data_IF_379837004483
#
_entry.id   IF_379837004483
#
_cell.length_a   1.000
_cell.length_b   1.000
_cell.length_c   1.000
_cell.angle_alpha   90.00
_cell.angle_beta   90.00
_cell.angle_gamma   90.00
#
_symmetry.space_group_name_H-M   'P 1'
#
loop_
_entity.id
_entity.type
_entity.pdbx_description
1 polymer ?
#
# COMPACT_ATOMS: atom_id res chain seq x y z
N UNK A 1 7.24 -18.03 -10.68
CA UNK A 1 6.81 -16.68 -10.31
C UNK A 1 5.83 -16.77 -8.83
N UNK A 2 6.42 -15.54 -8.24
CA UNK A 2 6.08 -15.58 -6.73
C UNK A 2 5.24 -14.17 -6.79
N UNK A 3 3.20 -14.37 -7.01
CA UNK A 3 2.97 -13.84 -6.60
C UNK A 3 2.33 -13.46 -5.02
N UNK A 4 2.78 -11.77 -4.55
CA UNK A 4 2.59 -11.61 -2.89
C UNK A 4 1.87 -10.02 -2.98
N UNK A 5 1.47 -9.93 -1.75
CA UNK A 5 0.93 -8.34 -1.71
C UNK A 5 1.66 -8.27 -0.41
N UNK A 6 2.84 -6.87 -0.34
CA UNK A 6 3.35 -6.53 0.81
C UNK A 6 2.94 -5.09 1.58
N UNK A 7 2.92 -4.67 2.88
CA UNK A 7 2.37 -3.74 3.48
C UNK A 7 3.22 -2.63 3.86
N UNK A 8 2.91 -1.86 3.56
CA UNK A 8 3.83 -0.83 4.06
C UNK A 8 3.22 0.30 4.98
N UNK A 9 3.40 1.26 5.34
CA UNK A 9 3.27 2.86 5.86
C UNK A 9 3.56 3.64 4.79
N UNK A 10 2.29 4.80 5.28
CA UNK A 10 2.70 6.26 4.45
C UNK A 10 1.73 6.86 5.34
N UNK A 11 3.08 7.47 6.08
CA UNK A 11 2.89 8.34 6.97
C UNK A 11 3.18 9.81 6.83
N UNK A 12 2.78 10.87 7.79
CA UNK A 12 3.68 12.26 7.85
C UNK A 12 5.21 11.86 7.89
N UNK A 13 6.29 12.29 6.84
CA UNK A 13 6.31 13.41 5.81
C UNK A 13 5.70 12.67 4.41
N UNK A 14 5.30 11.39 4.52
CA UNK A 14 5.15 10.50 3.51
C UNK A 14 4.37 10.27 2.38
N UNK A 15 3.27 10.42 3.32
CA UNK A 15 1.98 10.94 3.27
C UNK A 15 2.44 12.65 2.22
N UNK A 16 3.39 12.85 1.96
CA UNK A 16 2.84 13.93 0.61
C UNK A 16 3.71 13.35 -0.69
N UNK A 17 4.07 12.49 -0.71
CA UNK A 17 4.51 11.58 -1.78
C UNK A 17 3.47 11.48 -2.88
N UNK A 18 3.56 11.84 -4.40
CA UNK A 18 2.47 10.94 -5.12
C UNK A 18 2.62 9.68 -4.88
N UNK A 19 0.69 9.14 -5.01
CA UNK A 19 1.63 6.90 -5.02
C UNK A 19 2.55 6.74 -5.91
N UNK A 20 2.74 7.23 -7.25
CA UNK A 20 3.63 6.95 -8.43
C UNK A 20 5.32 7.14 -7.53
N UNK A 21 5.63 7.92 -7.12
CA UNK A 21 6.46 8.11 -6.06
C UNK A 21 6.85 7.48 -5.29
N UNK A 22 6.11 7.15 -3.82
CA UNK A 22 5.70 6.33 -3.12
C UNK A 22 6.06 4.92 -3.67
N UNK A 23 5.39 4.60 -5.20
CA UNK A 23 5.96 3.09 -5.63
C UNK A 23 7.31 3.03 -5.82
N UNK A 24 7.86 3.84 -6.91
CA UNK A 24 9.07 4.05 -7.13
C UNK A 24 10.06 3.72 -6.10
N UNK A 25 9.78 4.18 -4.82
CA UNK A 25 10.63 3.86 -3.32
C UNK A 25 10.48 2.56 -2.75
N UNK A 26 9.37 2.09 -3.05
CA UNK A 26 8.89 0.96 -2.37
C UNK A 26 10.13 -0.24 -3.71
N UNK A 27 9.76 -0.04 -4.82
CA UNK A 27 10.34 -0.79 -5.83
C UNK A 27 11.96 -0.43 -5.55
N UNK A 28 12.52 0.77 -5.62
CA UNK A 28 13.94 0.52 -5.59
C UNK A 28 14.39 -0.14 -3.62
N UNK A 29 13.81 -0.39 -3.00
CA UNK A 29 13.61 -0.55 -1.53
C UNK A 29 13.90 -2.48 -2.08
N UNK A 30 12.67 -2.85 -2.46
CA UNK A 30 12.90 -4.51 -3.22
C UNK A 30 13.80 -4.33 -3.80
N UNK A 31 14.18 -3.91 -5.25
CA UNK A 31 15.73 -4.15 -5.41
C UNK A 31 17.01 -4.01 -4.98
N UNK A 32 17.03 -3.43 -3.90
CA UNK A 32 18.02 -3.21 -3.27
C UNK A 32 18.20 -4.25 -2.10
N UNK A 33 17.09 -4.73 -1.89
CA UNK A 33 16.49 -6.21 -0.57
C UNK A 33 17.07 -7.27 -1.97
N UNK A 34 17.33 -7.38 -2.80
CA UNK A 34 17.81 -8.27 -4.30
C UNK A 34 16.15 -9.00 -4.68
N UNK A 35 15.14 -8.68 -4.76
CA UNK A 35 13.65 -8.97 -5.03
C UNK A 35 13.86 -8.21 -7.08
N UNK A 36 13.82 -10.29 -7.22
CA UNK A 36 13.61 -10.06 -9.05
C UNK A 36 12.55 -10.06 -9.45
N UNK A 37 12.20 -8.96 -9.93
CA UNK A 37 11.15 -8.63 -10.83
C UNK A 37 10.28 -9.43 -11.39
N UNK A 38 9.05 -10.26 -11.84
CA UNK A 38 8.31 -10.58 -13.38
C UNK A 38 8.50 -8.84 -14.91
N UNK A 39 8.35 -9.06 -14.94
CA UNK A 39 8.30 -7.74 -16.42
C UNK A 39 7.32 -8.19 -17.02
N UNK A 40 6.70 -6.82 -17.46
CA UNK A 40 5.54 -7.10 -19.03
C UNK A 40 6.06 -7.74 -20.22
N UNK A 41 5.40 -8.24 -20.75
CA UNK A 41 5.60 -8.57 -22.63
C UNK A 41 5.81 -7.56 -23.31
N UNK A 42 5.90 -6.26 -23.00
CA UNK A 42 5.81 -5.40 -24.05
C UNK A 42 6.94 -4.74 -24.97
N UNK A 43 7.14 -3.71 -25.88
CA UNK A 43 8.08 -3.18 -26.25
C UNK A 43 9.05 -2.77 -25.40
N UNK A 44 8.54 -2.01 -23.87
CA UNK A 44 8.93 -1.65 -22.72
C UNK A 44 8.89 -2.08 -21.23
N UNK A 45 9.30 -3.20 -21.08
CA UNK A 45 9.15 -4.20 -20.01
C UNK A 45 9.33 -3.49 -18.76
N UNK A 46 7.76 -3.15 -17.83
CA UNK A 46 8.09 -2.75 -16.54
C UNK A 46 7.62 -4.61 -15.60
N UNK A 47 8.65 -3.88 -14.45
CA UNK A 47 8.16 -4.91 -13.54
C UNK A 47 6.09 -4.77 -13.17
N UNK A 48 5.61 -6.28 -13.11
CA UNK A 48 4.74 -6.37 -12.83
C UNK A 48 4.48 -5.75 -11.31
N UNK A 49 3.73 -4.53 -11.12
CA UNK A 49 2.86 -4.35 -9.96
C UNK A 49 1.55 -4.10 -10.33
N UNK A 50 0.91 -4.45 -9.05
CA UNK A 50 -0.51 -4.25 -9.17
C UNK A 50 -0.94 -3.44 -8.06
N UNK A 51 -1.92 -2.56 -7.74
CA UNK A 51 -2.20 -1.89 -6.64
C UNK A 51 -4.21 -1.35 -6.73
N UNK A 52 -4.55 -2.16 -6.28
CA UNK A 52 -6.12 -1.89 -5.88
C UNK A 52 -7.05 -1.03 -6.04
N UNK A 53 -5.89 0.12 -5.29
CA UNK A 53 -6.34 1.78 -4.99
C UNK A 53 -5.63 2.86 -4.51
N UNK A 54 -5.48 3.76 -5.56
CA UNK A 54 -4.31 4.94 -5.02
C UNK A 54 -4.42 5.51 -3.85
N UNK A 55 -3.75 5.91 -2.66
CA UNK A 55 -4.26 6.84 -2.00
C UNK A 55 -3.67 8.47 -2.26
N UNK A 56 -4.47 9.11 -2.24
CA UNK A 56 -4.64 10.68 -2.66
C UNK A 56 -3.84 11.32 -1.56
N UNK A 57 -3.11 12.16 -2.64
CA UNK A 57 -1.92 13.06 -1.87
C UNK A 57 -2.33 13.79 -0.40
N UNK A 58 -1.56 13.84 0.36
CA UNK A 58 -1.98 14.03 1.77
C UNK A 58 -2.30 13.12 2.70
N UNK A 59 -2.98 12.15 2.02
CA UNK A 59 -3.44 11.33 2.80
C UNK A 59 -3.06 10.23 3.65
N UNK A 60 -2.32 9.98 4.75
CA UNK A 60 -2.01 9.28 5.58
C UNK A 60 -2.53 7.59 5.66
N UNK A 61 -1.55 6.84 5.46
CA UNK A 61 -1.77 4.93 5.91
C UNK A 61 -0.64 4.15 6.58
N UNK A 62 -1.52 3.57 7.39
CA UNK A 62 -0.97 3.02 8.47
C UNK A 62 -0.34 1.65 7.88
N UNK A 63 -1.11 1.62 6.95
CA UNK A 63 -1.50 0.13 5.94
C UNK A 63 -1.42 0.15 4.26
N UNK A 64 -0.54 0.17 3.47
CA UNK A 64 -0.46 0.25 2.02
C UNK A 64 -0.37 -1.00 1.41
N UNK A 65 -1.45 -1.82 0.96
CA UNK A 65 -0.53 -3.00 0.35
C UNK A 65 -0.49 -2.45 -1.14
N UNK A 66 1.19 -3.63 -1.26
CA UNK A 66 1.44 -2.87 -2.70
C UNK A 66 2.11 -4.81 -3.63
N UNK A 67 1.24 -4.68 -4.27
CA UNK A 67 1.02 -6.70 -4.75
C UNK A 67 2.23 -6.51 -5.88
N UNK A 68 2.71 -7.14 -6.20
CA UNK A 68 3.94 -7.19 -7.06
C UNK A 68 4.12 -9.49 -7.08
N UNK A 69 4.91 -9.46 -8.90
CA UNK A 69 5.21 -10.35 -9.57
C UNK A 69 6.91 -10.95 -9.36
N UNK A 70 7.17 -11.60 -8.25
CA UNK A 70 8.16 -11.47 -8.47
C UNK A 70 9.05 -13.17 -9.16
N UNK A 71 9.82 -13.60 -9.85
CA UNK A 71 10.65 -14.52 -10.40
C UNK A 71 10.99 -15.56 -9.32
N UNK A 72 11.40 -15.01 -8.55
CA UNK A 72 11.93 -16.31 -7.26
C UNK A 72 11.67 -15.51 -6.04
N UNK A 73 11.35 -16.32 -4.76
CA UNK A 73 11.29 -15.69 -3.61
C UNK A 73 12.41 -14.66 -2.99
N UNK A 74 12.73 -13.57 -2.17
CA UNK A 74 13.84 -12.66 -1.93
C UNK A 74 13.34 -12.76 -0.02
N UNK A 75 14.27 -12.35 0.62
CA UNK A 75 14.77 -12.15 2.28
C UNK A 75 13.55 -10.62 2.73
N UNK A 76 12.82 -10.63 3.31
CA UNK A 76 11.91 -9.47 3.02
C UNK A 76 12.66 -9.24 4.40
N UNK A 77 13.45 -9.64 5.20
CA UNK A 77 13.84 -9.30 6.48
C UNK A 77 15.16 -8.17 6.14
N UNK A 78 15.53 -8.12 5.23
CA UNK A 78 16.51 -7.06 4.95
C UNK A 78 15.86 -5.48 4.24
N UNK A 79 14.23 -5.88 4.06
CA UNK A 79 13.32 -4.07 3.94
C UNK A 79 13.86 -3.11 4.58
N UNK A 80 13.58 -3.30 6.12
CA UNK A 80 13.46 -2.04 6.70
C UNK A 80 14.82 -1.40 6.80
N UNK A 81 16.01 -2.15 6.37
CA UNK A 81 17.20 -1.29 6.38
C UNK A 81 17.43 -0.60 4.99
N UNK A 82 16.34 -1.34 3.83
CA UNK A 82 16.65 -0.55 2.74
C UNK A 82 15.30 0.04 2.46
N UNK A 83 14.71 0.71 3.47
CA UNK A 83 13.34 1.25 2.61
C UNK A 83 14.59 3.18 3.25
N UNK A 84 13.56 3.65 2.18
CA UNK A 84 13.35 5.55 3.03
C UNK A 84 13.10 5.62 4.22
N UNK A 85 13.86 6.30 4.99
CA UNK A 85 13.71 7.02 6.51
C UNK A 85 11.98 7.62 6.22
N UNK A 86 10.82 6.83 7.27
CA UNK A 86 9.28 7.28 7.38
C UNK A 86 8.46 5.89 6.53
N UNK A 87 9.13 5.40 6.05
CA UNK A 87 8.18 4.08 5.00
C UNK A 87 8.63 3.01 5.99
N UNK A 88 8.16 1.81 6.58
CA UNK A 88 8.12 1.00 7.49
C UNK A 88 7.76 -0.20 6.40
N UNK A 89 8.18 -1.48 7.02
CA UNK A 89 7.38 -2.93 6.05
C UNK A 89 6.60 -3.32 7.20
N UNK A 90 5.52 -3.86 7.14
CA UNK A 90 4.24 -4.34 8.38
C UNK A 90 4.19 -6.10 7.89
N UNK A 91 4.84 -6.98 6.74
CA UNK A 91 4.88 -8.24 6.31
C UNK A 91 4.50 -7.90 5.04
N UNK A 92 3.87 -9.47 5.05
CA UNK A 92 3.21 -10.00 3.56
C UNK A 92 2.26 -10.96 3.83
N UNK A 93 1.42 -10.82 2.63
CA UNK A 93 1.20 -12.57 2.31
C UNK A 93 1.29 -12.96 0.86
N UNK A 94 0.79 -14.09 0.59
CA UNK A 94 0.72 -14.96 -0.96
C UNK A 94 -0.49 -14.23 -1.67
N UNK A 95 -0.01 -14.25 -3.00
CA UNK A 95 -1.35 -13.45 -3.97
C UNK A 95 -1.18 -12.22 -4.19
N UNK A 96 -2.37 -11.70 -4.80
CA UNK A 96 -2.87 -10.73 -4.61
C UNK A 96 -4.36 -9.99 -4.61
N UNK A 97 -4.44 -9.17 -3.93
CA UNK A 97 -5.38 -8.40 -2.88
C UNK A 97 -5.67 -7.95 -4.20
N UNK A 98 -7.17 -8.21 -4.63
CA UNK A 98 -8.09 -7.64 -5.70
C UNK A 98 -9.13 -7.00 -5.54
N UNK A 99 -9.59 -6.75 -4.03
CA UNK A 99 -10.25 -5.81 -3.70
C UNK A 99 -10.16 -5.68 -1.79
N UNK A 100 -10.30 -4.40 -1.18
CA UNK A 100 -10.57 -4.38 0.04
C UNK A 100 -11.71 -3.56 0.52
N UNK A 101 -12.34 -3.87 1.70
CA UNK A 101 -12.48 -2.30 2.35
C UNK A 101 -11.56 -1.84 3.01
N UNK A 102 -11.70 -0.58 2.93
CA UNK A 102 -10.57 0.40 3.94
C UNK A 102 -11.04 1.46 4.84
N UNK A 103 -10.84 0.80 6.22
CA UNK A 103 -11.22 1.69 6.91
C UNK A 103 -10.20 2.98 7.19
N UNK A 104 -10.90 4.28 7.25
CA UNK A 104 -10.64 5.53 7.35
C UNK A 104 -10.86 6.40 8.86
N UNK A 105 -9.97 7.18 9.30
CA UNK A 105 -10.25 8.07 10.20
C UNK A 105 -10.34 9.40 10.31
N UNK A 106 -11.20 10.14 10.34
CA UNK A 106 -11.14 11.80 9.93
C UNK A 106 -11.99 12.31 11.65
N UNK A 107 -10.77 13.11 11.95
CA UNK A 107 -11.95 14.25 13.37
C UNK A 107 -12.84 12.75 14.15
N UNK A 108 -12.03 11.72 14.62
CA UNK A 108 -12.48 10.92 15.54
C UNK A 108 -13.76 10.03 15.26
N UNK A 109 -14.10 10.25 13.97
CA UNK A 109 -15.15 9.50 13.04
C UNK A 109 -14.32 8.23 12.28
N UNK A 110 -14.48 7.07 12.23
CA UNK A 110 -14.44 6.14 11.37
C UNK A 110 -15.62 5.80 10.36
N UNK A 111 -15.25 5.50 9.41
CA UNK A 111 -15.67 5.21 7.87
C UNK A 111 -15.27 4.00 6.96
N UNK A 112 -15.90 3.56 6.29
CA UNK A 112 -15.51 1.96 5.48
C UNK A 112 -15.78 2.75 4.56
N UNK A 113 -15.22 2.23 3.48
CA UNK A 113 -14.95 2.67 1.69
C UNK A 113 -14.54 1.12 0.82
N UNK A 114 -15.08 0.80 0.08
CA UNK A 114 -14.94 -0.70 -1.02
C UNK A 114 -13.89 0.43 -2.04
N UNK A 115 -12.70 -0.15 -2.16
CA UNK A 115 -11.87 -0.21 -3.09
C UNK A 115 -11.74 -1.64 -4.16
N UNK A 116 -11.70 -1.55 -5.21
CA UNK A 116 -11.64 0.21 -6.33
C UNK A 116 -12.88 0.76 -6.61
N UNK A 117 -13.90 -0.24 -5.84
CA UNK A 117 -15.73 0.78 -6.02
C UNK A 117 -15.75 2.13 -5.49
N UNK A 118 -15.77 2.31 -4.84
CA UNK A 118 -16.25 3.44 -3.77
C UNK A 118 -14.63 4.38 -4.10
N UNK A 119 -13.81 4.46 -3.72
CA UNK A 119 -12.87 5.77 -3.97
C UNK A 119 -12.81 6.47 -2.60
N UNK A 120 -11.66 6.76 -2.01
CA UNK A 120 -11.37 7.82 -1.26
C UNK A 120 -12.19 9.38 -1.65
N UNK A 121 -11.47 9.74 -3.41
CA UNK A 121 -11.77 10.94 -3.92
C UNK A 121 -13.08 11.54 -3.90
N UNK A 122 -13.96 10.72 -4.15
CA UNK A 122 -15.41 11.51 -4.16
C UNK A 122 -16.09 12.47 -2.64
N UNK A 123 -15.30 11.05 -1.39
CA UNK A 123 -15.92 11.37 0.14
C UNK A 123 -14.85 12.61 0.56
N UNK A 124 -14.15 12.70 -0.15
CA UNK A 124 -12.96 13.71 0.09
C UNK A 124 -13.53 15.22 -0.44
N UNK A 125 -14.04 15.25 -1.60
CA UNK A 125 -14.74 15.83 -2.66
C UNK A 125 -15.90 16.88 -1.78
N UNK A 126 -16.87 15.57 -1.55
CA UNK A 126 -18.30 15.89 -1.34
C UNK A 126 -18.27 16.73 0.17
N UNK A 127 -17.40 16.28 1.21
CA UNK A 127 -17.68 16.53 2.41
C UNK A 127 -16.54 18.16 2.63
N UNK A 128 -15.46 18.11 1.76
CA UNK A 128 -14.91 19.27 1.66
C UNK A 128 -13.63 19.19 2.92
N UNK A 129 -13.12 17.86 2.45
CA UNK A 129 -12.02 17.51 3.74
C UNK A 129 -11.01 17.61 3.07
N UNK A 130 -9.69 18.51 4.04
CA UNK A 130 -8.47 18.91 3.62
C UNK A 130 -7.60 17.14 3.87
N UNK A 131 -7.45 16.44 2.74
CA UNK A 131 -6.67 15.29 2.86
C UNK A 131 -5.88 14.80 3.65
N UNK A 132 -4.90 15.53 4.35
CA UNK A 132 -4.10 15.34 5.12
C UNK A 132 -4.57 15.40 6.69
N UNK A 133 -6.16 15.46 6.94
CA UNK A 133 -6.29 15.25 8.21
C UNK A 133 -7.10 13.51 7.81
N UNK A 134 -6.99 12.80 6.85
CA UNK A 134 -6.98 11.52 6.70
C UNK A 134 -6.37 10.52 6.85
N UNK A 135 -6.57 9.54 7.85
CA UNK A 135 -5.76 8.28 8.06
C UNK A 135 -6.41 7.19 7.24
N UNK A 136 -5.84 6.45 6.26
CA UNK A 136 -6.00 5.02 6.51
C UNK A 136 -5.61 4.11 7.88
N UNK A 137 -6.47 3.49 8.64
CA UNK A 137 -6.08 2.99 9.32
C UNK A 137 -5.92 1.19 9.72
N UNK A 138 -6.81 1.16 8.57
CA UNK A 138 -6.60 -0.62 8.26
C UNK A 138 -7.56 -0.75 6.91
N UNK A 139 -7.22 -2.43 6.58
CA UNK A 139 -8.18 -2.91 5.30
C UNK A 139 -8.25 -4.29 5.66
N UNK A 140 -9.44 -4.85 4.70
CA UNK A 140 -10.53 -5.92 5.18
C UNK A 140 -10.66 -6.28 4.07
N UNK A 141 -9.87 -7.99 4.05
CA UNK A 141 -9.99 -8.38 2.79
C UNK A 141 -11.32 -9.89 3.06
N UNK A 142 -11.96 -10.27 1.47
CA UNK A 142 -12.47 -11.35 1.49
C UNK A 142 -12.53 -12.75 1.96
N UNK A 143 -11.21 -12.60 2.48
CA UNK A 143 -10.65 -13.87 2.64
C UNK A 143 -10.86 -14.43 4.39
N UNK A 144 -11.57 -13.48 4.56
CA UNK A 144 -12.26 -13.55 6.19
C UNK A 144 -11.28 -12.81 7.12
N UNK A 145 -9.94 -13.08 7.34
CA UNK A 145 -8.58 -12.27 7.74
C UNK A 145 -9.02 -11.48 7.91
N UNK A 146 -9.51 -10.55 9.02
CA UNK A 146 -9.39 -9.35 9.11
C UNK A 146 -7.75 -9.13 9.51
N UNK A 147 -7.46 -8.45 8.95
CA UNK A 147 -5.57 -8.36 8.80
C UNK A 147 -5.71 -7.52 10.41
N UNK A 148 -6.09 -8.13 11.50
CA UNK A 148 -6.29 -7.28 12.62
C UNK A 148 -4.82 -6.66 12.48
N UNK A 149 -4.21 -5.56 12.40
CA UNK A 149 -2.68 -5.19 12.90
C UNK A 149 -3.23 -5.14 14.59
N UNK A 150 -3.21 -6.23 15.04
CA UNK A 150 -2.66 -5.82 16.83
C UNK A 150 -1.83 -5.40 17.30
N UNK A 151 -1.63 -4.13 17.22
CA UNK A 151 -0.50 -3.57 18.16
C UNK A 151 0.75 -2.82 17.49
N UNK A 152 0.83 -1.50 17.86
CA UNK A 152 1.92 -0.74 18.18
C UNK A 152 1.08 -0.16 19.16
N UNK A 153 1.58 -0.55 20.61
CA UNK A 153 1.49 0.40 21.71
C UNK A 153 1.92 1.77 21.37
#
# INVERSE_FOLDING_TARGET
MSKLTLFFTKEYPQSFLSYREYLRHIIYALRRAGAEFSFSEGFHPRPQIYSVASLSLGVESRIEPVSVELRAPFDDEVLPRVLPVGIHYLGKIDGYIESYLALYRYNNTYFLLSHPKEGLGKFIKEKNIPPYEIIKEDIITASGSMLYYLGVK
#
